data_IF_237254085111
#
_entry.id   IF_237254085111
#
_cell.length_a   1.000
_cell.length_b   1.000
_cell.length_c   1.000
_cell.angle_alpha   90.00
_cell.angle_beta   90.00
_cell.angle_gamma   90.00
#
_symmetry.space_group_name_H-M   'P 1'
#
loop_
_entity.id
_entity.type
_entity.pdbx_description
1 polymer ?
#
# COMPACT_ATOMS: atom_id res chain seq x y z
N UNK A 1 34.86 -24.44 6.45
CA UNK A 1 34.75 -23.65 4.69
C UNK A 1 33.92 -24.76 3.71
N UNK A 2 32.85 -24.38 3.96
CA UNK A 2 31.76 -24.81 3.07
C UNK A 2 30.66 -23.74 3.09
N UNK A 3 30.70 -23.47 1.37
CA UNK A 3 30.04 -21.95 1.28
C UNK A 3 29.94 -21.50 -0.39
N UNK A 4 31.03 -21.54 -0.79
CA UNK A 4 30.61 -20.53 -1.90
C UNK A 4 30.93 -21.40 -3.39
N UNK A 5 31.10 -22.46 -3.52
CA UNK A 5 30.99 -23.89 -4.32
C UNK A 5 29.81 -23.97 -4.27
N UNK A 6 28.67 -24.57 -3.15
CA UNK A 6 27.65 -25.05 -2.21
C UNK A 6 26.56 -24.14 -3.53
N UNK A 7 26.55 -23.09 -3.30
CA UNK A 7 25.59 -22.30 -3.30
C UNK A 7 25.75 -21.85 -5.36
N UNK A 8 26.81 -21.94 -5.88
CA UNK A 8 26.78 -22.08 -7.14
C UNK A 8 25.86 -23.27 -7.94
N UNK A 9 26.14 -24.49 -6.90
CA UNK A 9 26.14 -25.28 -7.69
C UNK A 9 24.12 -25.66 -7.64
N UNK A 10 24.31 -25.18 -6.41
CA UNK A 10 22.34 -25.31 -6.09
C UNK A 10 21.95 -24.67 -6.94
N UNK A 11 22.30 -23.42 -6.91
CA UNK A 11 21.52 -21.69 -8.44
C UNK A 11 21.21 -22.97 -10.00
N UNK A 12 22.66 -23.60 -9.89
CA UNK A 12 22.60 -24.32 -11.35
C UNK A 12 21.65 -25.40 -11.57
N UNK A 13 21.49 -26.05 -10.40
CA UNK A 13 20.42 -27.27 -9.86
C UNK A 13 18.96 -26.63 -10.20
N UNK A 14 18.84 -25.33 -9.20
CA UNK A 14 17.54 -25.09 -9.39
C UNK A 14 17.01 -24.75 -10.40
N UNK A 15 17.88 -23.84 -11.84
CA UNK A 15 17.42 -23.26 -12.82
C UNK A 15 17.42 -24.59 -14.07
N UNK A 16 17.92 -25.72 -13.32
CA UNK A 16 17.85 -26.94 -14.63
C UNK A 16 16.62 -27.48 -14.18
N UNK A 17 16.07 -27.23 -12.90
CA UNK A 17 14.83 -28.10 -12.71
C UNK A 17 13.52 -26.73 -12.34
N UNK A 18 13.47 -25.48 -13.36
CA UNK A 18 12.65 -24.77 -12.89
C UNK A 18 11.33 -25.06 -13.77
N UNK A 19 11.19 -25.49 -14.75
CA UNK A 19 9.87 -25.66 -15.32
C UNK A 19 8.83 -26.74 -14.65
N UNK A 20 9.83 -27.66 -13.81
CA UNK A 20 8.94 -28.04 -12.77
C UNK A 20 8.32 -28.18 -11.94
N UNK A 21 8.51 -26.78 -11.80
CA UNK A 21 7.94 -25.23 -10.94
C UNK A 21 6.19 -25.58 -11.28
N UNK A 22 5.85 -25.03 -12.26
CA UNK A 22 4.40 -25.39 -13.19
C UNK A 22 3.65 -26.91 -13.13
N UNK A 23 4.64 -27.36 -12.15
CA UNK A 23 3.20 -28.73 -11.92
C UNK A 23 2.89 -28.82 -10.25
N UNK A 24 3.72 -27.84 -9.50
CA UNK A 24 3.55 -27.62 -8.22
C UNK A 24 2.36 -27.02 -7.88
N UNK A 25 1.68 -27.56 -6.99
CA UNK A 25 0.59 -26.73 -6.50
C UNK A 25 0.54 -25.77 -6.33
N UNK A 26 -0.42 -24.63 -6.38
CA UNK A 26 -0.35 -23.15 -6.09
C UNK A 26 -0.68 -23.00 -4.83
N UNK A 27 -0.92 -23.41 -4.01
CA UNK A 27 -0.93 -23.34 -2.32
C UNK A 27 0.85 -23.52 -2.06
N UNK A 28 0.80 -24.51 -2.09
CA UNK A 28 2.36 -24.69 -2.02
C UNK A 28 3.21 -23.71 -2.20
N UNK A 29 3.49 -23.51 -3.87
CA UNK A 29 4.05 -22.05 -4.06
C UNK A 29 3.86 -20.92 -3.41
N UNK A 30 2.56 -20.51 -2.83
CA UNK A 30 2.23 -19.62 -2.43
C UNK A 30 2.96 -19.70 -0.88
N UNK A 31 2.98 -20.80 -0.30
CA UNK A 31 3.20 -20.99 0.86
C UNK A 31 4.66 -20.76 0.90
N UNK A 32 5.55 -21.02 0.01
CA UNK A 32 6.73 -21.09 -0.44
C UNK A 32 7.36 -19.45 -0.52
N UNK A 33 6.29 -18.78 -1.14
CA UNK A 33 6.78 -17.19 -1.75
C UNK A 33 6.35 -16.65 -0.82
N UNK A 34 5.79 -16.87 0.31
CA UNK A 34 5.20 -16.77 1.83
C UNK A 34 6.43 -16.33 2.61
N UNK A 35 7.13 -17.07 2.81
CA UNK A 35 8.42 -17.71 3.69
C UNK A 35 9.46 -16.31 3.11
N UNK A 36 9.83 -17.05 1.90
CA UNK A 36 10.69 -16.09 0.95
C UNK A 36 10.78 -14.90 0.74
N UNK A 37 9.65 -14.18 1.05
CA UNK A 37 9.24 -12.49 1.13
C UNK A 37 9.56 -12.34 2.27
N UNK A 38 9.25 -12.87 3.77
CA UNK A 38 9.72 -12.71 4.98
C UNK A 38 10.84 -12.83 5.23
N UNK A 39 11.53 -13.35 4.51
CA UNK A 39 12.82 -13.89 5.01
C UNK A 39 13.65 -12.74 5.03
N UNK A 40 15.36 -13.01 6.18
CA UNK A 40 16.42 -12.43 5.34
C UNK A 40 17.20 -11.53 4.31
N UNK A 41 17.44 -12.89 3.44
CA UNK A 41 17.64 -12.70 2.30
C UNK A 41 17.00 -12.60 0.93
N UNK A 42 16.32 -11.74 1.11
CA UNK A 42 14.93 -11.55 0.05
C UNK A 42 15.49 -11.10 -1.14
N UNK A 43 15.68 -9.57 -0.97
CA UNK A 43 16.62 -8.91 -1.96
C UNK A 43 17.10 -9.80 -2.93
N UNK A 44 18.62 -10.42 -2.07
CA UNK A 44 19.20 -11.00 -2.51
C UNK A 44 19.08 -12.41 -3.73
N UNK A 45 17.58 -13.09 -2.99
CA UNK A 45 16.91 -14.20 -3.69
C UNK A 45 16.26 -13.51 -5.00
N UNK A 46 15.72 -12.51 -5.20
CA UNK A 46 14.76 -11.75 -6.35
C UNK A 46 15.89 -11.30 -6.80
N UNK A 47 17.29 -10.76 -6.78
CA UNK A 47 17.61 -10.19 -7.86
C UNK A 47 18.67 -11.50 -8.80
N UNK A 48 18.99 -12.49 -7.59
CA UNK A 48 19.49 -13.72 -8.13
C UNK A 48 18.97 -14.74 -9.13
N UNK A 49 17.32 -15.05 -8.74
CA UNK A 49 16.77 -15.79 -9.61
C UNK A 49 15.27 -14.94 -10.15
N UNK A 50 15.46 -13.92 -10.76
CA UNK A 50 14.02 -13.80 -11.70
C UNK A 50 13.62 -14.63 -12.68
N UNK A 51 14.58 -15.50 -13.15
CA UNK A 51 13.98 -16.56 -14.02
C UNK A 51 13.35 -17.73 -13.70
N UNK A 52 14.05 -17.84 -12.24
CA UNK A 52 12.94 -19.08 -11.28
C UNK A 52 11.33 -18.83 -11.42
N UNK A 53 11.60 -17.44 -10.54
CA UNK A 53 10.40 -16.69 -10.36
C UNK A 53 9.87 -16.54 -10.69
N UNK A 54 10.26 -15.38 -12.19
CA UNK A 54 8.65 -15.74 -13.40
C UNK A 54 8.52 -16.83 -14.24
N UNK A 55 8.78 -18.02 -13.76
CA UNK A 55 8.01 -19.53 -14.02
C UNK A 55 6.79 -20.08 -13.14
N UNK A 56 6.31 -19.02 -11.96
CA UNK A 56 5.32 -19.00 -11.13
C UNK A 56 4.81 -17.84 -10.77
N UNK A 57 5.32 -16.36 -11.30
CA UNK A 57 4.99 -14.97 -11.23
C UNK A 57 5.46 -14.79 -12.70
N UNK A 58 5.08 -15.07 -14.01
CA UNK A 58 5.47 -14.37 -15.12
C UNK A 58 5.02 -13.04 -15.81
N UNK A 59 4.07 -12.55 -14.04
CA UNK A 59 4.00 -10.95 -14.49
C UNK A 59 5.60 -10.07 -14.19
N UNK A 60 6.20 -10.68 -13.20
CA UNK A 60 7.39 -9.99 -13.07
C UNK A 60 8.10 -10.03 -14.59
N UNK A 61 8.24 -11.37 -14.94
CA UNK A 61 8.95 -10.73 -16.55
C UNK A 61 9.26 -9.64 -17.33
N UNK A 62 8.40 -8.89 -17.54
CA UNK A 62 8.10 -7.14 -18.00
C UNK A 62 9.59 -6.33 -16.96
N UNK A 63 9.11 -6.28 -15.66
CA UNK A 63 9.96 -5.70 -15.24
C UNK A 63 11.11 -5.55 -15.04
N UNK A 64 11.65 -7.17 -15.18
CA UNK A 64 13.75 -7.41 -15.34
C UNK A 64 14.55 -6.58 -16.92
N UNK A 65 15.54 -5.69 -16.54
CA UNK A 65 16.04 -5.32 -16.69
C UNK A 65 15.28 -3.87 -17.91
N UNK A 66 14.02 -3.58 -17.34
CA UNK A 66 13.33 -2.44 -17.41
C UNK A 66 13.77 -1.07 -17.63
N UNK A 67 14.52 -0.49 -18.31
CA UNK A 67 14.72 1.22 -17.62
C UNK A 67 14.21 2.00 -17.55
N UNK A 68 13.85 2.69 -16.60
CA UNK A 68 13.26 3.90 -16.28
C UNK A 68 12.97 5.06 -16.77
N UNK A 69 14.38 5.20 -17.26
CA UNK A 69 14.32 6.31 -17.64
C UNK A 69 14.40 7.44 -17.06
N UNK A 70 14.65 7.72 -15.84
CA UNK A 70 14.19 8.92 -14.65
C UNK A 70 15.08 9.05 -14.10
N UNK A 71 15.52 9.96 -13.70
CA UNK A 71 16.60 10.61 -13.03
C UNK A 71 16.56 10.24 -11.62
N UNK A 72 15.58 10.24 -10.87
CA UNK A 72 14.92 9.60 -9.51
C UNK A 72 15.54 8.34 -9.49
N UNK A 73 15.44 7.80 -10.40
CA UNK A 73 15.06 5.91 -10.52
C UNK A 73 16.94 5.43 -10.89
N UNK A 74 17.79 5.19 -10.00
CA UNK A 74 18.75 4.78 -10.09
C UNK A 74 19.21 2.78 -11.08
N UNK A 75 17.97 2.40 -10.85
CA UNK A 75 18.13 0.97 -10.69
C UNK A 75 16.55 0.34 -12.13
N UNK A 76 17.21 -0.20 -12.58
CA UNK A 76 15.13 -1.02 -13.54
C UNK A 76 14.34 -1.39 -12.52
N UNK A 77 12.73 -1.78 -13.58
CA UNK A 77 11.73 -1.83 -12.35
C UNK A 77 11.72 -2.62 -11.31
N UNK A 78 12.36 -3.94 -12.17
CA UNK A 78 13.01 -5.24 -11.29
C UNK A 78 14.02 -4.69 -9.80
N UNK A 79 15.06 -4.28 -10.05
CA UNK A 79 15.69 -4.34 -9.14
C UNK A 79 15.38 -3.28 -7.94
N UNK A 80 14.49 -2.26 -8.46
CA UNK A 80 13.86 -1.57 -7.79
C UNK A 80 12.64 -2.05 -6.82
N UNK A 81 12.16 -2.63 -7.24
CA UNK A 81 10.90 -3.64 -6.50
C UNK A 81 12.01 -4.87 -5.44
N UNK A 82 12.77 -5.77 -6.15
CA UNK A 82 13.68 -6.43 -5.27
C UNK A 82 13.95 -5.34 -3.75
N UNK A 83 14.15 -4.57 -3.92
CA UNK A 83 15.03 -3.88 -3.14
C UNK A 83 14.05 -3.13 -2.18
N UNK A 84 13.21 -2.54 -2.80
CA UNK A 84 11.66 -1.98 -2.42
C UNK A 84 11.37 -3.25 -0.76
N UNK A 85 11.31 -4.66 -1.38
CA UNK A 85 10.73 -5.35 -0.78
C UNK A 85 11.25 -6.01 0.44
N UNK A 86 13.07 -5.78 0.14
CA UNK A 86 13.86 -6.04 1.31
C UNK A 86 13.86 -5.05 2.20
N UNK A 87 13.28 -3.80 1.83
CA UNK A 87 13.78 -2.52 2.73
C UNK A 87 12.39 -2.13 3.38
N UNK A 88 10.61 -2.82 3.09
CA UNK A 88 9.93 -3.29 3.85
C UNK A 88 10.15 -4.17 5.43
N UNK A 89 9.37 -3.88 5.84
CA UNK A 89 9.28 -4.85 7.19
C UNK A 89 8.70 -5.93 6.78
N UNK A 90 9.06 -7.18 7.68
CA UNK A 90 8.76 -8.37 7.24
C UNK A 90 7.50 -9.34 7.49
N UNK A 91 6.41 -8.42 7.31
CA UNK A 91 5.09 -8.47 7.08
C UNK A 91 4.71 -9.07 5.91
N UNK A 92 3.38 -9.92 5.54
CA UNK A 92 3.41 -10.58 4.34
C UNK A 92 2.23 -9.50 3.87
N UNK A 93 1.49 -8.70 4.27
CA UNK A 93 0.91 -7.54 3.62
C UNK A 93 1.93 -6.49 3.00
N UNK A 94 3.04 -5.74 3.66
CA UNK A 94 4.08 -5.04 3.26
C UNK A 94 5.08 -5.51 1.98
N UNK A 95 5.45 -6.99 2.37
CA UNK A 95 5.99 -7.68 1.14
C UNK A 95 5.57 -7.93 0.01
N UNK A 96 4.21 -8.22 0.12
CA UNK A 96 3.48 -8.53 -1.05
C UNK A 96 3.05 -7.47 -2.26
N UNK A 97 2.59 -6.41 -1.49
CA UNK A 97 2.36 -5.09 -1.83
C UNK A 97 3.54 -4.11 -2.35
N UNK A 98 4.91 -4.75 -1.70
CA UNK A 98 6.01 -3.95 -2.70
C UNK A 98 6.40 -4.87 -3.69
N UNK A 99 6.38 -6.37 -3.87
CA UNK A 99 6.34 -7.10 -5.07
C UNK A 99 6.24 -6.70 -6.06
N UNK A 100 4.44 -6.37 -5.68
CA UNK A 100 3.02 -5.76 -7.03
C UNK A 100 3.12 -4.74 -7.81
N UNK A 101 3.53 -3.32 -6.77
CA UNK A 101 3.03 -2.11 -6.98
C UNK A 101 3.63 -1.81 -8.31
N UNK A 102 4.39 -2.27 -8.51
CA UNK A 102 5.11 -1.44 -9.94
C UNK A 102 5.32 -2.45 -11.16
N UNK A 103 4.38 -3.63 -11.21
CA UNK A 103 4.31 -4.53 -12.45
C UNK A 103 3.59 -3.78 -13.58
N UNK A 104 2.90 -2.58 -13.07
CA UNK A 104 1.83 -2.21 -14.24
C UNK A 104 3.07 -1.45 -15.01
N UNK A 105 4.22 -0.51 -15.02
CA UNK A 105 5.49 -0.10 -15.49
C UNK A 105 5.67 -0.38 -16.72
N UNK A 106 6.05 -1.25 -17.13
CA UNK A 106 6.28 -1.51 -18.53
C UNK A 106 5.05 -1.72 -19.30
N UNK A 107 3.88 -1.34 -19.12
CA UNK A 107 2.97 -1.14 -20.01
C UNK A 107 2.74 0.04 -20.15
N UNK A 108 2.65 1.01 -19.13
CA UNK A 108 2.25 2.07 -18.84
C UNK A 108 3.45 3.41 -19.66
N UNK A 109 4.59 3.18 -20.17
CA UNK A 109 6.10 3.35 -20.34
C UNK A 109 5.73 4.94 -21.05
N UNK A 110 5.56 5.81 -20.72
CA UNK A 110 5.90 6.71 -22.25
C UNK A 110 6.85 7.32 -21.93
N UNK A 111 7.33 8.38 -22.76
CA UNK A 111 8.89 9.13 -22.73
C UNK A 111 8.30 11.01 -23.12
N UNK A 112 8.70 11.32 -22.97
CA UNK A 112 8.47 13.34 -22.92
C UNK A 112 9.91 13.13 -24.43
N UNK A 113 10.00 14.62 -24.43
CA UNK A 113 10.38 15.29 -25.30
C UNK A 113 12.28 14.99 -24.92
N UNK A 114 12.13 15.43 -23.77
CA UNK A 114 13.49 15.49 -23.09
C UNK A 114 14.21 13.86 -22.52
N UNK A 115 13.01 13.26 -22.77
CA UNK A 115 13.62 11.19 -23.17
C UNK A 115 13.81 11.03 -21.56
N UNK A 116 13.16 11.71 -20.72
CA UNK A 116 11.95 11.19 -19.16
C UNK A 116 11.18 10.28 -19.24
N UNK A 117 10.82 9.36 -18.75
CA UNK A 117 9.95 8.00 -18.94
C UNK A 117 8.89 8.42 -17.74
N UNK A 118 8.18 8.10 -17.86
CA UNK A 118 6.54 8.65 -17.06
C UNK A 118 5.98 7.07 -17.26
N UNK A 119 5.06 6.90 -16.18
CA UNK A 119 4.05 5.92 -16.02
C UNK A 119 2.90 5.67 -15.42
N UNK A 120 2.16 6.90 -16.31
CA UNK A 120 0.84 7.30 -16.06
C UNK A 120 0.15 5.98 -15.76
N UNK A 121 -0.49 5.96 -15.00
CA UNK A 121 -2.03 4.70 -14.41
C UNK A 121 -1.32 3.48 -14.20
N UNK A 122 0.01 3.23 -13.94
CA UNK A 122 0.73 2.14 -13.37
C UNK A 122 -0.13 1.37 -12.36
N UNK A 123 -0.47 1.97 -11.54
CA UNK A 123 -1.01 1.38 -10.05
C UNK A 123 -2.26 0.86 -10.43
N UNK A 124 -2.95 1.41 -11.56
CA UNK A 124 -4.31 0.51 -11.84
C UNK A 124 -4.01 -0.73 -12.52
N UNK A 125 -3.06 -0.70 -13.28
CA UNK A 125 -2.54 -1.70 -14.00
C UNK A 125 -2.43 -2.65 -12.59
N UNK A 126 -1.02 -2.56 -12.25
CA UNK A 126 -0.27 -3.49 -11.04
C UNK A 126 -1.49 -3.99 -9.95
N UNK A 127 -2.37 -2.97 -9.63
CA UNK A 127 -3.89 -3.55 -9.00
C UNK A 127 -4.43 -4.67 -9.54
N UNK A 128 -4.52 -4.51 -10.84
CA UNK A 128 -5.17 -5.78 -11.65
C UNK A 128 -4.63 -6.88 -12.50
N UNK A 129 -3.27 -6.95 -12.45
CA UNK A 129 -2.19 -8.05 -12.51
C UNK A 129 -2.52 -8.58 -10.55
N UNK A 130 -1.91 -7.58 -9.51
CA UNK A 130 -1.92 -8.40 -8.55
C UNK A 130 -3.48 -9.07 -8.16
N UNK A 131 -4.68 -9.23 -8.66
CA UNK A 131 -5.71 -9.39 -8.50
C UNK A 131 -5.55 -10.72 -8.85
N UNK A 132 -5.39 -10.85 -10.51
CA UNK A 132 -5.13 -12.26 -11.19
C UNK A 132 -4.34 -13.01 -10.29
N UNK A 133 -2.57 -12.71 -9.91
CA UNK A 133 -2.16 -13.51 -9.13
C UNK A 133 -2.67 -14.32 -7.59
N UNK A 134 -3.10 -12.91 -7.09
CA UNK A 134 -4.20 -13.23 -5.73
C UNK A 134 -4.84 -14.59 -5.66
N UNK A 135 -5.67 -14.23 -6.60
CA UNK A 135 -7.10 -15.03 -7.55
C UNK A 135 -6.01 -16.80 -7.95
N UNK A 136 -4.78 -16.79 -8.62
CA UNK A 136 -4.03 -17.98 -8.98
C UNK A 136 -3.62 -18.38 -7.97
N UNK A 137 -2.95 -17.78 -6.84
CA UNK A 137 -2.02 -18.39 -5.94
C UNK A 137 -3.27 -18.82 -4.14
N UNK A 138 -4.69 -18.86 -4.78
CA UNK A 138 -5.16 -18.83 -3.72
C UNK A 138 -4.90 -17.96 -2.19
N UNK A 139 -4.81 -16.64 -2.22
CA UNK A 139 -4.46 -15.96 -1.16
C UNK A 139 -5.49 -16.04 0.12
N UNK A 140 -4.82 -16.12 0.97
CA UNK A 140 -6.11 -16.33 2.15
C UNK A 140 -6.85 -14.56 1.76
N UNK A 141 -8.49 -14.70 2.21
CA UNK A 141 -9.00 -13.66 2.09
C UNK A 141 -8.46 -11.93 2.74
N UNK A 142 -7.87 -12.15 4.25
CA UNK A 142 -7.35 -11.32 5.08
C UNK A 142 -6.08 -10.51 4.13
N UNK A 143 -5.22 -11.42 3.95
CA UNK A 143 -4.15 -10.42 3.17
C UNK A 143 -4.43 -10.01 1.56
N UNK A 144 -5.26 -10.93 0.68
CA UNK A 144 -5.98 -10.04 0.02
C UNK A 144 -6.24 -9.05 -0.09
N UNK A 145 -7.17 -8.96 1.17
CA UNK A 145 -7.78 -7.54 1.27
C UNK A 145 -6.70 -6.59 1.76
N UNK A 146 -5.93 -6.94 3.00
CA UNK A 146 -5.06 -5.78 3.26
C UNK A 146 -3.86 -5.53 2.24
N UNK A 147 -3.45 -6.19 1.27
CA UNK A 147 -2.85 -6.05 -0.40
C UNK A 147 -3.53 -5.00 -1.17
N UNK A 148 -4.86 -5.52 -1.61
CA UNK A 148 -5.75 -4.43 -2.29
C UNK A 148 -5.49 -3.23 -1.68
N UNK A 149 -5.93 -3.20 -0.02
CA UNK A 149 -5.93 -1.98 0.34
C UNK A 149 -4.91 -0.91 0.14
N UNK A 150 -3.67 -1.65 0.41
CA UNK A 150 -2.39 -0.86 -0.46
C UNK A 150 -1.97 -0.31 -1.58
N UNK A 151 -2.58 -1.48 -2.48
CA UNK A 151 -2.53 -0.78 -3.82
C UNK A 151 -2.96 0.35 -3.72
N UNK A 152 -4.54 0.17 -3.79
CA UNK A 152 -5.53 1.57 -3.76
C UNK A 152 -5.19 2.96 -3.32
N UNK A 153 -4.38 2.91 -1.79
CA UNK A 153 -3.71 4.51 -1.79
C UNK A 153 -2.41 4.77 -2.10
N UNK A 154 -2.14 3.38 -2.68
CA UNK A 154 -0.62 3.55 -3.09
C UNK A 154 0.06 4.59 -3.55
N UNK A 155 -0.32 5.73 -3.83
CA UNK A 155 -0.35 6.42 -4.71
C UNK A 155 -0.81 7.95 -4.36
N UNK A 156 -1.62 7.65 -2.88
CA UNK A 156 -2.10 8.74 -1.98
C UNK A 156 -0.48 9.75 -1.75
N UNK A 157 -0.52 11.11 -1.92
CA UNK A 157 0.15 12.26 -1.87
C UNK A 157 -0.09 13.08 -0.50
N UNK A 158 0.37 13.45 0.36
CA UNK A 158 -0.41 14.53 1.52
C UNK A 158 1.14 14.91 2.02
N UNK A 159 0.73 16.39 2.41
CA UNK A 159 1.95 16.99 3.57
C UNK A 159 1.75 16.28 4.94
N UNK A 160 3.06 16.65 5.38
CA UNK A 160 3.47 15.67 6.65
C UNK A 160 3.01 16.55 7.84
N UNK A 161 1.55 16.50 7.60
CA UNK A 161 0.54 17.85 8.59
C UNK A 161 -0.51 17.19 9.24
N UNK A 162 -0.28 17.02 10.78
CA UNK A 162 -1.40 16.36 11.70
C UNK A 162 -3.00 16.29 11.06
N UNK A 163 -3.40 17.42 10.70
CA UNK A 163 -4.68 17.15 9.37
C UNK A 163 -4.61 16.41 8.79
N UNK A 164 -3.62 16.35 8.06
CA UNK A 164 -3.54 15.04 6.44
C UNK A 164 -3.68 13.73 7.22
N UNK A 165 -2.82 13.37 8.08
CA UNK A 165 -2.11 11.98 8.53
C UNK A 165 -3.53 11.75 9.17
N UNK A 166 -4.60 12.70 9.98
CA UNK A 166 -5.70 12.23 10.52
C UNK A 166 -6.85 11.86 9.47
N UNK A 167 -6.95 12.82 8.85
CA UNK A 167 -8.07 12.89 7.69
C UNK A 167 -7.75 11.25 7.04
N UNK A 168 -6.22 10.75 6.86
CA UNK A 168 -6.13 9.45 5.85
C UNK A 168 -6.42 8.79 6.55
N UNK A 169 -5.82 8.51 7.98
CA UNK A 169 -6.33 7.01 9.53
C UNK A 169 -7.91 7.60 9.59
N UNK A 170 -8.42 8.34 9.56
CA UNK A 170 -10.20 8.14 9.23
C UNK A 170 -10.77 7.98 7.86
N UNK A 171 -10.09 8.22 6.76
CA UNK A 171 -10.28 7.34 5.35
C UNK A 171 -10.05 6.31 5.42
N UNK A 172 -9.17 5.56 5.96
CA UNK A 172 -8.25 4.15 5.57
C UNK A 172 -7.89 3.83 6.47
N UNK A 173 -8.14 4.20 7.80
CA UNK A 173 -7.96 3.50 9.21
C UNK A 173 -6.40 3.13 9.09
N UNK A 174 -6.22 3.18 10.52
CA UNK A 174 -4.95 3.29 11.31
C UNK A 174 -4.01 1.88 10.59
N UNK A 175 -4.50 1.03 10.93
CA UNK A 175 -3.75 -0.11 10.01
C UNK A 175 -2.98 0.37 8.25
N UNK A 176 -3.69 0.75 7.85
CA UNK A 176 -3.68 0.89 6.19
C UNK A 176 -2.93 1.73 6.37
N UNK A 177 -3.00 2.94 6.78
CA UNK A 177 -2.28 4.40 6.91
C UNK A 177 -1.08 3.82 7.37
N UNK A 178 -0.52 3.21 8.63
CA UNK A 178 0.63 2.79 8.93
C UNK A 178 1.32 2.12 7.53
N UNK A 179 0.57 0.52 7.28
CA UNK A 179 1.29 -0.06 6.30
C UNK A 179 1.96 1.33 5.11
N UNK A 180 1.21 1.92 4.61
CA UNK A 180 1.33 2.93 3.23
C UNK A 180 2.46 4.05 4.30
N UNK A 181 2.35 4.12 5.71
CA UNK A 181 3.60 5.07 5.42
C UNK A 181 4.86 4.08 5.56
N UNK A 182 5.15 2.59 5.80
CA UNK A 182 5.87 1.86 5.67
C UNK A 182 6.52 1.32 4.44
N UNK A 183 5.54 1.10 3.28
CA UNK A 183 5.81 1.38 2.10
C UNK A 183 6.18 2.34 1.55
N UNK A 184 6.01 4.00 1.64
CA UNK A 184 6.62 4.82 0.95
C UNK A 184 8.28 4.87 1.98
N UNK A 185 8.27 4.59 2.70
CA UNK A 185 9.37 4.65 3.29
C UNK A 185 10.34 3.63 2.40
N UNK A 186 9.89 2.20 2.41
CA UNK A 186 10.59 0.93 1.31
C UNK A 186 10.77 1.89 -0.22
N UNK A 187 10.12 2.24 -0.52
CA UNK A 187 9.45 2.43 -2.38
C UNK A 187 10.70 3.25 -2.11
N UNK A 188 11.19 4.75 -1.30
CA UNK A 188 12.09 5.79 -1.59
C UNK A 188 13.39 4.95 -0.71
N UNK A 189 13.54 4.09 0.03
CA UNK A 189 14.89 2.83 0.34
C UNK A 189 15.49 2.36 -1.26
N UNK A 190 14.94 2.19 -1.86
CA UNK A 190 15.03 1.56 -3.36
C UNK A 190 15.27 2.89 -4.27
N UNK A 191 15.54 4.07 -4.08
CA UNK A 191 15.73 5.09 -5.38
C UNK A 191 17.39 5.37 -4.97
N UNK A 192 17.55 6.41 -6.00
CA UNK A 192 18.69 6.81 -5.63
C UNK A 192 19.16 7.55 -4.22
N UNK A 193 20.61 6.72 -4.33
CA UNK A 193 21.29 7.39 -2.54
C UNK A 193 21.33 8.72 -2.24
N UNK A 194 21.49 9.66 -3.72
CA UNK A 194 21.47 10.85 -3.89
C UNK A 194 20.38 11.57 -3.65
N UNK A 195 20.17 12.46 -2.41
CA UNK A 195 18.64 12.84 -1.98
C UNK A 195 17.84 11.98 -1.01
N UNK A 196 18.14 10.55 -1.04
CA UNK A 196 17.38 9.81 0.20
C UNK A 196 16.80 10.35 1.12
N UNK A 197 17.81 10.91 1.81
CA UNK A 197 17.15 11.39 3.18
C UNK A 197 16.13 12.56 2.72
N UNK A 198 16.24 13.41 1.63
CA UNK A 198 15.09 14.35 1.16
C UNK A 198 14.09 13.35 0.62
N UNK A 199 14.20 12.40 0.48
CA UNK A 199 12.85 11.64 -0.35
C UNK A 199 12.48 11.13 0.65
N UNK A 200 13.00 10.63 2.00
CA UNK A 200 12.65 9.45 3.23
C UNK A 200 11.76 11.10 4.23
N UNK A 201 12.19 12.20 3.75
CA UNK A 201 12.01 13.05 5.39
C UNK A 201 10.28 13.15 5.68
N UNK A 202 9.79 13.47 4.47
CA UNK A 202 8.02 13.70 4.82
C UNK A 202 7.77 12.58 5.44
N UNK A 203 7.48 11.34 4.74
CA UNK A 203 7.24 9.98 5.64
C UNK A 203 7.72 10.02 6.57
N UNK A 204 9.08 9.75 7.38
CA UNK A 204 9.38 9.87 8.30
C UNK A 204 8.76 11.00 9.05
N UNK A 205 7.91 12.02 9.08
CA UNK A 205 7.35 13.10 9.55
C UNK A 205 6.30 12.50 9.87
N UNK A 206 5.40 12.04 8.66
CA UNK A 206 4.17 11.98 8.71
C UNK A 206 4.36 10.23 9.57
N UNK A 207 5.42 9.43 9.59
CA UNK A 207 5.11 8.42 10.52
C UNK A 207 4.77 9.06 12.13
N UNK A 208 5.71 10.28 12.17
CA UNK A 208 5.81 10.92 13.65
C UNK A 208 4.05 11.50 13.93
N UNK A 209 3.59 11.97 12.92
CA UNK A 209 2.30 12.25 13.56
C UNK A 209 1.48 11.49 13.55
N UNK A 210 1.52 10.49 12.99
CA UNK A 210 0.84 8.79 12.97
C UNK A 210 0.64 8.34 14.80
N UNK A 211 2.70 8.57 14.91
CA UNK A 211 2.69 8.07 16.23
C UNK A 211 1.81 8.78 17.21
N UNK A 212 2.16 9.85 17.23
CA UNK A 212 1.51 11.09 17.96
C UNK A 212 -0.05 10.58 18.44
N UNK A 213 -0.81 10.66 16.97
CA UNK A 213 -2.29 10.71 16.78
C UNK A 213 -2.80 9.42 17.45
N UNK A 214 -2.40 8.34 17.59
CA UNK A 214 -2.21 6.82 17.31
C UNK A 214 -2.29 7.12 19.28
N UNK A 215 -1.40 7.81 20.12
CA UNK A 215 -0.89 8.14 21.28
C UNK A 215 -2.00 8.80 21.90
N UNK A 216 -2.60 10.06 21.59
CA UNK A 216 -3.84 10.46 21.92
C UNK A 216 -4.98 9.79 21.53
N UNK A 217 -5.03 8.71 21.15
CA UNK A 217 -6.51 7.88 20.46
C UNK A 217 -7.38 8.90 19.61
N UNK A 218 -6.89 9.70 18.61
CA UNK A 218 -7.31 10.27 18.01
C UNK A 218 -8.55 9.83 17.71
N UNK A 219 -9.34 10.32 17.00
CA UNK A 219 -10.83 9.47 16.40
C UNK A 219 -11.29 9.40 15.03
N UNK A 220 -10.60 7.94 14.78
CA UNK A 220 -9.88 7.92 13.00
C UNK A 220 -11.22 6.81 12.70
N UNK A 221 -12.41 6.55 13.61
CA UNK A 221 -13.63 5.90 12.91
C UNK A 221 -15.09 5.95 12.98
N UNK A 222 -16.09 5.83 11.71
CA UNK A 222 -17.34 6.33 12.95
C UNK A 222 -18.06 5.10 13.91
N UNK A 223 -17.11 4.09 14.47
CA UNK A 223 -17.27 3.78 15.83
C UNK A 223 -16.55 4.32 17.00
N UNK A 224 -15.82 5.25 16.77
CA UNK A 224 -15.41 5.60 17.88
C UNK A 224 -15.67 7.51 18.02
N UNK A 225 -16.69 7.65 16.98
CA UNK A 225 -17.15 9.28 17.18
C UNK A 225 -18.21 8.62 18.23
N UNK A 226 -18.42 9.63 19.34
CA UNK A 226 -19.01 10.18 20.38
C UNK A 226 -20.53 10.64 20.09
N UNK A 227 -20.88 9.87 19.03
CA UNK A 227 -22.34 10.45 18.54
C UNK A 227 -23.03 8.89 18.05
N UNK A 228 -23.99 8.49 18.40
CA UNK A 228 -24.75 7.12 17.79
C UNK A 228 -25.66 7.67 16.79
N UNK A 229 -25.77 6.14 15.54
CA UNK A 229 -26.85 5.90 14.78
C UNK A 229 -28.38 7.28 15.64
N UNK A 230 -28.83 6.14 16.70
CA UNK A 230 -29.86 6.52 17.27
C UNK A 230 -29.89 8.19 17.53
N UNK A 231 -29.00 8.67 17.68
CA UNK A 231 -28.75 10.16 17.99
C UNK A 231 -29.14 10.94 17.30
N UNK A 232 -28.67 10.55 16.22
CA UNK A 232 -29.01 10.80 14.77
C UNK A 232 -30.43 10.76 14.49
N UNK A 233 -30.96 9.92 14.58
CA UNK A 233 -31.94 9.32 13.81
C UNK A 233 -32.96 10.47 14.68
N UNK A 234 -32.76 10.57 16.07
CA UNK A 234 -33.72 11.59 17.14
C UNK A 234 -33.78 13.14 16.39
N UNK A 235 -32.28 13.50 16.22
CA UNK A 235 -32.26 14.82 14.64
C UNK A 235 -33.21 14.88 13.79
N UNK A 236 -33.58 13.52 13.33
CA UNK A 236 -34.66 13.45 12.04
C UNK A 236 -33.65 13.06 11.03
N UNK A 237 -32.48 12.67 10.70
CA UNK A 237 -31.71 11.87 10.02
C UNK A 237 -32.72 10.29 9.88
N UNK A 238 -32.31 10.40 8.59
CA UNK A 238 -32.60 8.53 8.28
C UNK A 238 -32.42 7.89 6.79
N UNK A 239 -32.31 6.46 7.35
CA UNK A 239 -31.55 5.78 5.91
C UNK A 239 -30.30 6.32 5.91
N UNK A 240 -30.01 6.38 4.59
CA UNK A 240 -28.52 6.45 4.28
C UNK A 240 -28.35 7.81 4.78
N UNK A 241 -29.17 8.52 5.25
CA UNK A 241 -28.71 9.97 5.58
C UNK A 241 -27.74 9.91 7.55
N UNK A 242 -28.20 8.80 7.76
CA UNK A 242 -27.47 8.94 9.40
C UNK A 242 -26.10 8.62 9.05
N UNK A 243 -25.92 7.48 8.11
CA UNK A 243 -24.58 7.68 7.95
C UNK A 243 -23.26 8.46 7.06
N UNK A 244 -23.92 8.42 6.07
CA UNK A 244 -23.43 10.66 5.54
C UNK A 244 -23.02 11.54 6.31
N UNK A 245 -24.19 11.04 7.70
CA UNK A 245 -23.69 12.81 8.31
C UNK A 245 -22.74 12.19 9.28
N UNK A 246 -22.94 10.43 10.03
CA UNK A 246 -21.42 10.70 10.60
C UNK A 246 -20.04 10.53 9.83
N UNK A 247 -19.93 10.27 8.42
CA UNK A 247 -19.23 10.69 7.87
C UNK A 247 -18.33 12.22 7.93
N UNK A 248 -19.45 12.75 7.68
CA UNK A 248 -19.03 14.24 7.83
C UNK A 248 -18.56 14.80 8.70
N UNK A 249 -19.05 14.59 10.19
CA UNK A 249 -18.49 14.58 11.47
C UNK A 249 -17.63 14.02 11.77
N UNK A 250 -17.08 12.86 11.11
CA UNK A 250 -15.36 12.08 11.25
C UNK A 250 -14.37 13.26 10.40
N UNK A 251 -14.88 13.36 9.19
CA UNK A 251 -14.11 14.38 8.32
C UNK A 251 -13.84 15.55 8.96
N UNK A 252 -14.88 16.51 9.55
CA UNK A 252 -15.21 17.37 10.81
C UNK A 252 -13.70 17.57 11.63
N UNK A 253 -13.99 16.30 12.74
CA UNK A 253 -12.92 15.64 13.47
C UNK A 253 -11.70 15.60 13.27
N UNK A 254 -11.58 14.76 12.09
CA UNK A 254 -10.04 14.53 11.33
C UNK A 254 -9.67 15.78 10.97
N UNK A 255 -10.39 16.79 10.55
CA UNK A 255 -9.54 18.00 10.03
C UNK A 255 -10.12 19.27 10.89
N UNK A 256 -9.56 18.81 12.80
CA UNK A 256 -9.37 19.86 13.52
C UNK A 256 -10.54 20.92 13.64
N UNK A 257 -11.56 20.75 13.18
CA UNK A 257 -12.89 21.66 12.98
C UNK A 257 -13.94 21.82 14.19
N UNK A 258 -13.93 19.87 14.41
CA UNK A 258 -15.12 19.77 15.51
C UNK A 258 -14.20 18.75 16.44
N UNK A 259 -14.44 19.22 17.77
CA UNK A 259 -14.10 17.94 18.61
C UNK A 259 -14.90 16.91 18.87
N UNK A 260 -14.34 15.85 19.33
CA UNK A 260 -15.22 14.65 18.94
C UNK A 260 -15.49 14.24 20.32
N UNK A 261 -16.33 15.68 21.13
CA UNK A 261 -17.46 15.76 22.18
C UNK A 261 -18.95 15.40 21.86
N UNK A 262 -19.31 14.72 22.27
CA UNK A 262 -20.89 14.66 22.25
C UNK A 262 -22.02 15.57 21.76
N UNK A 263 -21.68 17.08 22.95
CA UNK A 263 -22.53 17.79 22.60
C UNK A 263 -22.02 18.60 21.40
N UNK A 264 -20.81 18.83 20.90
CA UNK A 264 -20.05 19.58 19.88
C UNK A 264 -20.88 18.69 18.83
N UNK A 265 -20.57 17.21 19.00
CA UNK A 265 -20.84 16.57 17.51
C UNK A 265 -22.81 16.66 17.30
N UNK A 266 -23.64 16.58 18.23
CA UNK A 266 -24.94 16.42 18.60
C UNK A 266 -25.08 18.09 17.90
N UNK A 267 -24.65 19.55 18.55
CA UNK A 267 -25.01 20.40 18.09
C UNK A 267 -24.74 21.17 16.67
N UNK A 268 -23.84 20.19 16.15
CA UNK A 268 -23.02 20.42 14.64
C UNK A 268 -23.80 19.40 13.49
N UNK A 269 -24.55 18.13 14.24
CA UNK A 269 -26.10 17.67 13.46
C UNK A 269 -27.13 18.29 13.26
N UNK A 270 -27.22 18.31 14.56
CA UNK A 270 -28.32 19.68 14.48
C UNK A 270 -28.29 20.86 13.31
N UNK A 271 -27.17 21.42 13.56
CA UNK A 271 -26.92 22.71 11.81
C UNK A 271 -27.27 21.76 11.01
N UNK A 272 -26.62 20.58 10.64
CA UNK A 272 -26.31 20.17 9.26
C UNK A 272 -27.90 19.85 9.12
N UNK A 273 -28.72 19.13 9.64
CA UNK A 273 -29.93 18.72 9.38
C UNK A 273 -30.82 20.31 9.16
N UNK A 274 -30.65 21.11 10.12
CA UNK A 274 -31.74 22.58 9.63
C UNK A 274 -31.15 23.39 8.45
N UNK A 275 -30.32 23.09 7.90
CA UNK A 275 -29.67 23.71 6.90
C UNK A 275 -30.39 22.65 5.70
N UNK A 276 -30.88 21.47 5.66
CA UNK A 276 -31.46 20.81 4.94
C UNK A 276 -30.76 20.15 4.11
N UNK A 277 -29.42 19.56 4.67
CA UNK A 277 -28.30 18.68 4.56
C UNK A 277 -28.94 17.38 4.81
N UNK A 278 -29.00 16.56 3.38
CA UNK A 278 -29.84 14.78 3.31
C UNK A 278 -28.67 14.42 3.06
N UNK A 279 -27.27 14.59 3.09
CA UNK A 279 -26.20 14.18 2.44
C UNK A 279 -25.42 14.53 0.96
N UNK A 280 -24.23 14.51 0.99
CA UNK A 280 -24.16 15.04 -0.50
C UNK A 280 -24.16 13.58 -1.58
N UNK A 281 -25.09 14.29 -2.41
CA UNK A 281 -25.85 13.45 -3.29
C UNK A 281 -24.74 12.97 -4.01
N UNK A 282 -24.31 11.66 -3.96
CA UNK A 282 -23.19 11.10 -5.20
C UNK A 282 -24.72 10.13 -5.63
N UNK A 283 -25.47 10.47 -6.54
CA UNK A 283 -26.14 9.19 -7.52
C UNK A 283 -25.38 8.39 -7.98
#
# INVERSE_FOLDING_TARGET
>A
MLGFSDERETAIAARARKDGLRAIAHERVYAELNKLLCGEYVTTVLLSYPDILGVVLPELLPCVGFDQRNPHHCYDVWEHTARSVGAAPPTRVLRWTMLLHDLGKPSCFTQDADGIGHFYGHTAISAQLAEGIMARLHFEHALAQGVRAQLACFDEMFPPEHTAVHRLMARYGRETVWSLLQTKLADNAAKAPAGLERAQKPWREALLLYDELTAENACCSLAELNVSGDDLLAIGFSGRSVGQAKERLLDEVAAEKLENDRDALMRRAERLYRSGWRGDGKE
#
